data_IF_228770840784
#
_entry.id   IF_228770840784
#
_cell.length_a   1.000
_cell.length_b   1.000
_cell.length_c   1.000
_cell.angle_alpha   90.00
_cell.angle_beta   90.00
_cell.angle_gamma   90.00
#
_symmetry.space_group_name_H-M   'P 1'
#
loop_
_entity.id
_entity.type
_entity.pdbx_description
1 polymer ?
#
# COMPACT_ATOMS: atom_id res chain seq x y z
N UNK A 1 -7.08 -30.20 14.72
CA UNK A 1 -7.45 -29.56 13.14
C UNK A 1 -7.41 -27.95 13.35
N UNK A 2 -8.15 -27.65 14.53
CA UNK A 2 -8.05 -25.99 14.10
C UNK A 2 -6.95 -25.52 14.26
N UNK A 3 -5.92 -25.97 14.35
CA UNK A 3 -4.50 -24.81 13.49
C UNK A 3 -4.73 -25.25 11.91
N UNK A 4 -4.74 -25.89 11.85
CA UNK A 4 -4.70 -26.18 10.19
C UNK A 4 -5.42 -25.03 9.31
N UNK A 5 -7.02 -25.12 9.74
CA UNK A 5 -7.71 -24.08 9.86
C UNK A 5 -7.44 -22.73 9.49
N UNK A 6 -6.68 -22.67 10.75
CA UNK A 6 -6.85 -21.11 11.65
C UNK A 6 -5.65 -20.62 10.60
N UNK A 7 -4.93 -21.36 9.81
CA UNK A 7 -3.71 -20.86 9.00
C UNK A 7 -3.90 -20.60 8.05
N UNK A 8 -5.19 -21.74 7.27
CA UNK A 8 -5.71 -21.56 6.12
C UNK A 8 -6.45 -20.03 5.90
N UNK A 9 -6.11 -19.45 4.68
CA UNK A 9 -7.15 -18.04 4.69
C UNK A 9 -8.06 -17.95 3.93
N UNK A 10 -9.36 -17.61 4.45
CA UNK A 10 -10.44 -17.67 3.65
C UNK A 10 -9.85 -16.95 1.88
N UNK A 11 -10.32 -17.25 1.14
CA UNK A 11 -9.96 -16.38 -0.34
C UNK A 11 -10.55 -14.58 -0.06
N UNK A 12 -12.48 -15.10 0.41
CA UNK A 12 -12.84 -13.72 0.27
C UNK A 12 -12.65 -12.90 1.56
N UNK A 13 -12.33 -13.36 3.00
CA UNK A 13 -11.71 -12.48 4.15
C UNK A 13 -10.66 -11.95 3.26
N UNK A 14 -9.31 -12.61 3.08
CA UNK A 14 -8.49 -11.98 2.86
C UNK A 14 -8.33 -10.95 1.81
N UNK A 15 -9.43 -11.21 0.81
CA UNK A 15 -9.86 -10.01 -0.12
C UNK A 15 -10.28 -9.22 0.70
N UNK A 16 -11.24 -9.21 1.31
CA UNK A 16 -11.67 -8.01 1.87
C UNK A 16 -10.73 -7.10 3.02
N UNK A 17 -9.41 -7.91 3.34
CA UNK A 17 -8.35 -6.87 4.33
C UNK A 17 -7.69 -6.44 3.71
N UNK A 18 -7.74 -6.92 2.13
CA UNK A 18 -6.48 -6.34 1.68
C UNK A 18 -6.98 -5.07 1.03
N UNK A 19 -8.37 -5.19 0.98
CA UNK A 19 -9.22 -3.39 0.13
C UNK A 19 -8.97 -2.83 1.23
N UNK A 20 -8.87 -2.98 2.56
CA UNK A 20 -9.30 -2.38 3.30
C UNK A 20 -7.55 -1.20 3.49
N UNK A 21 -7.08 -2.22 2.64
CA UNK A 21 -5.49 -1.05 2.53
C UNK A 21 -5.46 -0.66 1.27
N UNK A 22 -5.27 0.76 2.20
CA UNK A 22 -5.71 1.98 0.85
C UNK A 22 -4.75 1.83 -0.24
N UNK A 23 -5.18 1.73 -1.44
CA UNK A 23 -4.37 2.21 -2.75
C UNK A 23 -3.11 3.16 -2.52
N UNK A 24 -3.73 4.36 -1.83
CA UNK A 24 -2.41 5.51 -1.81
C UNK A 24 -1.09 5.35 -0.49
N UNK A 25 -1.46 4.12 0.39
CA UNK A 25 -0.50 3.53 1.30
C UNK A 25 0.46 3.29 0.50
N UNK A 26 -0.06 1.79 -1.01
CA UNK A 26 0.50 0.83 -1.37
C UNK A 26 1.61 1.64 -2.36
N UNK A 27 1.36 3.24 -2.84
CA UNK A 27 1.86 4.22 -4.17
C UNK A 27 2.55 4.57 -3.00
N UNK A 28 2.56 5.24 -1.74
CA UNK A 28 3.35 6.10 -1.88
C UNK A 28 4.61 4.88 -0.79
N UNK A 29 4.28 3.97 -0.66
CA UNK A 29 5.38 2.77 -0.25
C UNK A 29 6.35 2.53 -1.20
N UNK A 30 5.82 2.09 -2.58
CA UNK A 30 6.19 1.79 -3.86
C UNK A 30 7.29 3.21 -4.44
N UNK A 31 7.23 4.58 -3.52
CA UNK A 31 7.45 5.46 -4.26
C UNK A 31 8.54 6.00 -3.10
N UNK A 32 9.01 4.85 -1.82
CA UNK A 32 9.35 5.81 -1.09
C UNK A 32 11.32 5.77 -1.48
N UNK A 33 11.48 4.56 -2.35
CA UNK A 33 12.95 4.24 -2.91
C UNK A 33 12.83 5.16 -3.94
N UNK A 34 12.76 5.68 -4.82
CA UNK A 34 12.68 6.68 -5.67
C UNK A 34 11.37 6.96 -6.78
N UNK A 35 11.08 7.52 -7.68
CA UNK A 35 10.13 7.73 -8.57
C UNK A 35 9.80 7.18 -9.47
N UNK A 36 8.12 6.44 -9.95
CA UNK A 36 7.94 5.68 -11.08
C UNK A 36 6.54 6.51 -11.40
N UNK A 37 6.58 5.46 -12.84
CA UNK A 37 5.64 6.16 -13.75
C UNK A 37 4.78 5.08 -13.33
N UNK A 38 3.11 4.91 -14.04
CA UNK A 38 1.98 3.83 -13.86
C UNK A 38 2.46 2.42 -13.75
N UNK A 39 3.03 2.28 -14.55
CA UNK A 39 2.98 0.74 -14.97
C UNK A 39 4.32 0.31 -14.25
N UNK A 40 5.85 0.63 -13.98
CA UNK A 40 6.26 0.57 -12.90
C UNK A 40 5.75 0.58 -11.32
N UNK A 41 4.76 1.51 -10.87
CA UNK A 41 4.39 0.99 -9.45
C UNK A 41 2.90 -0.05 -9.25
N UNK A 42 2.28 -0.40 -10.69
CA UNK A 42 1.66 -1.55 -10.72
C UNK A 42 2.60 -2.76 -10.96
N UNK A 43 3.82 -2.80 -11.38
CA UNK A 43 4.73 -3.99 -11.10
C UNK A 43 5.17 -3.99 -9.85
N UNK A 44 5.51 -2.90 -9.15
CA UNK A 44 6.44 -2.80 -7.80
C UNK A 44 5.06 -3.41 -6.86
N UNK A 45 3.92 -2.95 -6.52
CA UNK A 45 3.03 -3.10 -5.89
C UNK A 45 2.34 -4.85 -6.16
N UNK A 46 2.62 -5.28 -7.22
CA UNK A 46 2.20 -6.06 -7.25
C UNK A 46 3.29 -7.65 -6.78
N UNK A 47 4.60 -6.73 -6.55
CA UNK A 47 5.58 -7.69 -6.22
C UNK A 47 5.61 -7.75 -4.51
N UNK A 48 5.73 -6.84 -3.94
CA UNK A 48 5.86 -6.79 -3.28
C UNK A 48 4.46 -7.13 -2.13
N UNK A 49 2.89 -6.38 -2.72
CA UNK A 49 1.91 -6.39 -1.78
C UNK A 49 1.38 -7.70 -2.59
N UNK A 50 1.74 -8.55 -3.64
CA UNK A 50 1.10 -9.80 -4.21
C UNK A 50 -0.64 -8.93 -4.60
N UNK A 51 -0.51 -7.93 -4.71
CA UNK A 51 -2.11 -7.17 -5.12
C UNK A 51 -1.95 -6.50 -6.91
N UNK A 52 -2.70 -6.58 -7.70
CA UNK A 52 -3.19 -6.35 -8.78
C UNK A 52 -3.75 -5.10 -9.03
N UNK A 53 -3.36 -3.96 -9.04
CA UNK A 53 -3.92 -2.59 -9.21
C UNK A 53 -4.33 -2.56 -10.66
N UNK A 54 -5.87 -2.19 -10.88
CA UNK A 54 -6.28 -1.90 -12.01
C UNK A 54 -5.73 -0.38 -12.67
N UNK A 55 -5.98 0.17 -13.81
CA UNK A 55 -5.44 1.47 -14.20
C UNK A 55 -6.42 2.30 -13.54
N UNK A 56 -7.85 2.30 -13.15
CA UNK A 56 -8.51 3.12 -12.74
C UNK A 56 -8.40 4.06 -11.28
N UNK A 57 -8.11 2.34 -10.38
CA UNK A 57 -7.63 2.49 -9.28
C UNK A 57 -6.61 3.40 -9.21
N UNK A 58 -5.19 3.20 -9.82
CA UNK A 58 -4.20 3.72 -9.69
C UNK A 58 -4.10 4.99 -10.00
N UNK A 59 -4.65 5.42 -10.74
CA UNK A 59 -4.75 7.13 -11.47
C UNK A 59 -5.49 7.63 -9.99
N UNK A 60 -6.92 7.18 -10.18
CA UNK A 60 -7.43 7.77 -8.98
C UNK A 60 -6.60 8.58 -7.54
N UNK A 61 -6.11 7.18 -7.54
CA UNK A 61 -5.26 7.04 -5.97
C UNK A 61 -4.26 8.68 -6.26
N UNK A 62 -3.97 8.34 -7.26
CA UNK A 62 -2.51 9.18 -7.98
C UNK A 62 -3.30 10.80 -7.96
N UNK A 63 -4.54 10.37 -8.78
CA UNK A 63 -5.14 11.89 -8.53
C UNK A 63 -4.91 12.58 -7.17
N UNK A 64 -5.68 11.92 -6.25
CA UNK A 64 -5.96 12.29 -5.01
C UNK A 64 -4.51 12.60 -3.77
N UNK A 65 -3.30 11.31 -4.40
CA UNK A 65 -2.15 11.62 -3.85
C UNK A 65 -1.64 13.38 -4.31
N UNK A 66 -1.73 13.62 -5.83
CA UNK A 66 -1.14 15.09 -5.73
C UNK A 66 -1.69 15.86 -5.30
N UNK A 67 -3.40 15.88 -5.33
CA UNK A 67 -4.20 17.22 -4.88
C UNK A 67 -3.58 17.49 -3.22
N UNK A 68 -3.43 16.55 -2.50
CA UNK A 68 -2.91 16.40 -1.39
C UNK A 68 -1.79 16.83 -1.00
N UNK A 69 -1.22 17.06 -2.19
CA UNK A 69 0.73 17.13 -2.05
C UNK A 69 1.46 16.17 -1.82
N UNK A 70 1.19 15.17 -1.65
CA UNK A 70 1.96 13.86 -1.36
C UNK A 70 2.68 13.61 -2.11
N UNK A 71 2.16 13.36 -3.61
CA UNK A 71 3.25 13.09 -4.30
C UNK A 71 3.14 14.41 -5.61
N UNK A 72 4.23 14.27 -6.54
CA UNK A 72 4.48 15.16 -7.32
C UNK A 72 4.47 14.90 -9.25
N UNK A 73 4.14 15.08 -9.50
CA UNK A 73 4.62 14.85 -11.07
C UNK A 73 6.37 15.44 -11.39
N UNK A 74 6.96 14.59 -11.86
CA UNK A 74 8.00 14.83 -12.74
C UNK A 74 8.23 15.57 -14.47
N UNK A 75 8.81 16.32 -14.51
CA UNK A 75 8.79 15.92 -16.05
C UNK A 75 9.60 15.06 -16.69
N UNK A 76 8.97 14.56 -18.10
CA UNK A 76 9.34 13.81 -18.25
C UNK A 76 9.49 13.72 -19.76
N UNK A 77 10.23 13.48 -20.87
CA UNK A 77 11.17 13.49 -22.23
C UNK A 77 10.11 12.80 -23.28
N UNK A 78 9.58 11.63 -22.58
CA UNK A 78 8.65 10.62 -22.63
C UNK A 78 7.27 10.40 -22.50
N UNK A 79 6.27 9.96 -22.79
CA UNK A 79 4.97 9.76 -22.45
C UNK A 79 4.55 9.62 -21.29
N UNK A 80 5.32 8.87 -20.33
CA UNK A 80 5.21 8.16 -19.41
C UNK A 80 5.48 9.04 -18.28
N UNK A 81 4.48 9.43 -17.38
CA UNK A 81 4.40 10.27 -16.17
C UNK A 81 4.91 10.07 -14.95
N UNK A 82 6.19 10.15 -14.50
CA UNK A 82 6.30 9.82 -13.34
C UNK A 82 6.41 10.71 -11.97
N UNK A 83 6.08 10.29 -10.64
CA UNK A 83 5.80 10.51 -9.95
C UNK A 83 6.85 10.39 -8.82
N UNK A 84 7.07 11.44 -7.81
CA UNK A 84 7.83 11.25 -6.54
C UNK A 84 7.10 11.52 -5.42
N UNK A 85 7.95 11.08 -4.63
CA UNK A 85 7.01 11.02 -3.27
C UNK A 85 7.49 12.48 -2.30
N UNK A 86 7.00 13.05 -2.08
CA UNK A 86 7.01 14.51 -1.45
C UNK A 86 7.31 14.23 -0.09
N UNK A 87 8.17 15.11 0.54
CA UNK A 87 8.62 15.11 2.30
C UNK A 87 7.14 14.88 3.20
N UNK A 88 5.88 16.17 2.55
CA UNK A 88 4.43 15.60 3.37
C UNK A 88 4.21 14.22 2.70
N UNK A 89 4.37 13.79 2.10
CA UNK A 89 3.96 12.09 1.73
C UNK A 89 5.27 11.33 2.32
N UNK A 90 6.07 11.33 2.47
CA UNK A 90 7.21 10.76 3.62
C UNK A 90 7.11 10.90 4.79
N UNK A 91 6.49 11.68 4.93
CA UNK A 91 6.17 12.13 6.65
C UNK A 91 4.69 11.45 7.06
N UNK A 92 3.27 11.44 6.31
CA UNK A 92 2.62 11.04 6.09
C UNK A 92 2.45 9.14 6.16
N UNK A 93 3.44 8.91 5.39
CA UNK A 93 3.42 7.01 5.01
C UNK A 93 4.15 7.05 6.20
N UNK A 94 5.30 7.39 7.14
CA UNK A 94 5.88 7.22 8.77
C UNK A 94 5.21 7.12 9.70
N UNK A 95 4.26 8.39 9.77
CA UNK A 95 3.08 8.39 10.47
C UNK A 95 2.23 6.71 10.60
N UNK A 96 1.58 6.38 9.50
CA UNK A 96 0.88 5.70 8.78
C UNK A 96 1.22 4.06 9.25
N UNK A 97 2.74 3.96 8.83
CA UNK A 97 3.51 2.89 9.24
C UNK A 97 3.57 2.10 10.65
N UNK A 98 4.21 3.67 11.44
CA UNK A 98 3.99 3.07 12.87
C UNK A 98 2.84 3.23 13.24
N UNK A 99 1.32 3.74 12.88
CA UNK A 99 -0.03 3.34 13.43
C UNK A 99 0.34 1.72 13.20
N UNK A 100 0.43 0.99 11.55
CA UNK A 100 0.39 -0.36 11.47
C UNK A 100 1.21 -0.99 12.37
N UNK A 101 2.46 -1.35 12.45
CA UNK A 101 3.14 -1.34 13.75
C UNK A 101 2.52 -1.93 15.02
N UNK A 102 2.00 -0.81 15.44
CA UNK A 102 1.22 -0.26 16.79
C UNK A 102 0.11 -1.50 16.70
N UNK A 103 -0.49 -1.54 15.68
CA UNK A 103 -2.26 -2.18 15.67
C UNK A 103 -1.44 -3.41 15.10
N UNK A 104 -0.21 -4.27 14.78
CA UNK A 104 0.16 -5.39 14.35
C UNK A 104 0.47 -5.86 15.73
N UNK A 105 1.26 -5.45 16.46
CA UNK A 105 2.13 -5.82 17.71
C UNK A 105 0.76 -6.19 18.67
N UNK A 106 -0.27 -5.31 18.31
CA UNK A 106 -1.16 -5.42 19.63
C UNK A 106 -2.63 -6.79 19.32
N UNK A 107 -2.80 -6.74 18.03
CA UNK A 107 -2.90 -7.72 17.22
C UNK A 107 -2.52 -9.31 17.54
N UNK A 108 -0.89 -9.55 17.48
CA UNK A 108 -0.60 -10.57 17.22
C UNK A 108 -0.25 -11.09 18.87
N UNK A 109 -0.19 -10.17 19.84
CA UNK A 109 -0.22 -10.10 21.67
C UNK A 109 -1.22 -10.91 21.68
N UNK A 110 -2.41 -10.33 21.27
CA UNK A 110 -4.10 -10.53 22.01
C UNK A 110 -4.43 -12.36 21.26
N UNK A 111 -3.81 -12.02 19.85
CA UNK A 111 -4.04 -13.69 19.52
C UNK A 111 -3.56 -14.62 20.34
N UNK A 112 -2.08 -14.14 20.66
CA UNK A 112 -1.43 -15.33 21.53
C UNK A 112 -1.90 -15.58 23.18
N UNK A 113 -2.60 -14.26 23.96
CA UNK A 113 -3.44 -14.60 24.83
C UNK A 113 -4.93 -15.42 24.80
N UNK A 114 -5.37 -15.19 23.65
CA UNK A 114 -6.61 -15.40 23.12
C UNK A 114 -6.52 -17.28 23.17
N UNK A 115 -5.09 -17.25 23.06
CA UNK A 115 -4.89 -19.17 22.98
C UNK A 115 -5.62 -19.28 21.58
N UNK A 116 -5.74 -18.55 20.83
CA UNK A 116 -5.63 -19.38 19.26
C UNK A 116 -4.29 -19.22 17.81
#
# INVERSE_FOLDING_TARGET
>A
MASAEGDREDPAARDVLRRAGDASVLILTSLADGPKHGYALIQDIKGFAGLQLGPGTLYGALDRLERLGLIEPLASEDRRQPYRITAPGAAALRAHLDSLERVSAVGRLRLQLGGI
#
